data_IF_395327604651
#
_entry.id   IF_395327604651
#
_cell.length_a   1.000
_cell.length_b   1.000
_cell.length_c   1.000
_cell.angle_alpha   90.00
_cell.angle_beta   90.00
_cell.angle_gamma   90.00
#
_symmetry.space_group_name_H-M   'P 1'
#
loop_
_entity.id
_entity.type
_entity.pdbx_description
1 polymer ?
#
# COMPACT_ATOMS: atom_id res chain seq x y z
N UNK A 1 -27.01 49.39 65.22
CA UNK A 1 -27.37 50.05 63.84
C UNK A 1 -27.01 49.51 62.02
N UNK A 2 -28.23 48.77 61.50
CA UNK A 2 -27.61 49.07 59.67
C UNK A 2 -26.68 48.53 59.16
N UNK A 3 -27.02 47.30 58.78
CA UNK A 3 -27.44 46.79 57.36
C UNK A 3 -26.57 47.70 56.16
N UNK A 4 -26.13 47.17 55.37
CA UNK A 4 -27.07 47.21 53.68
C UNK A 4 -25.54 46.53 52.60
N UNK A 5 -26.10 45.86 52.11
CA UNK A 5 -25.76 45.37 50.57
C UNK A 5 -24.02 45.34 50.00
N UNK A 6 -23.90 44.18 49.44
CA UNK A 6 -24.64 43.03 48.49
C UNK A 6 -24.14 42.22 47.72
N UNK A 7 -24.73 41.14 47.11
CA UNK A 7 -24.04 40.37 46.65
C UNK A 7 -23.40 40.69 45.63
N UNK A 8 -22.33 39.51 44.98
CA UNK A 8 -21.66 39.32 43.88
C UNK A 8 -21.06 37.88 44.14
N UNK A 9 -21.87 36.88 44.06
CA UNK A 9 -21.86 35.31 43.50
C UNK A 9 -20.99 35.63 42.21
N UNK A 10 -19.41 35.11 42.01
CA UNK A 10 -18.94 34.96 40.90
C UNK A 10 -17.93 33.79 41.53
N UNK A 11 -18.93 32.49 41.65
CA UNK A 11 -18.20 31.33 40.96
C UNK A 11 -16.41 31.47 40.04
N UNK A 12 -16.10 32.05 40.58
CA UNK A 12 -14.66 31.94 39.76
C UNK A 12 -13.77 30.43 39.86
N UNK A 13 -14.76 29.34 39.59
CA UNK A 13 -14.30 27.85 39.37
C UNK A 13 -14.13 27.25 37.99
N UNK A 14 -14.30 28.07 37.13
CA UNK A 14 -15.02 27.71 36.07
C UNK A 14 -14.74 28.46 34.47
N UNK A 15 -13.71 29.17 34.73
CA UNK A 15 -13.06 29.58 33.13
C UNK A 15 -11.48 29.80 33.22
N UNK A 16 -10.92 28.92 33.55
CA UNK A 16 -9.16 29.23 33.38
C UNK A 16 -8.64 27.28 32.17
N UNK A 17 -9.81 27.85 31.75
CA UNK A 17 -10.05 26.42 30.31
C UNK A 17 -9.99 26.77 28.69
N UNK A 18 -9.36 28.46 28.79
CA UNK A 18 -9.22 28.92 27.40
C UNK A 18 -7.81 29.93 27.25
N UNK A 19 -6.98 29.19 26.92
CA UNK A 19 -6.51 28.67 25.73
C UNK A 19 -5.70 27.78 25.71
N UNK A 20 -5.39 26.43 24.36
CA UNK A 20 -4.85 25.78 24.48
C UNK A 20 -4.60 26.50 22.99
N UNK A 21 -3.11 27.05 22.81
CA UNK A 21 -3.12 27.00 20.85
C UNK A 21 -3.32 25.75 20.27
N UNK A 22 -3.94 25.52 19.58
CA UNK A 22 -4.23 24.62 18.60
C UNK A 22 -3.17 24.50 17.80
N UNK A 23 -2.02 24.43 17.33
CA UNK A 23 -0.78 24.65 16.55
C UNK A 23 -1.12 23.88 15.84
N UNK A 24 -1.46 24.61 14.90
CA UNK A 24 -2.40 24.73 12.97
C UNK A 24 -0.98 23.60 12.68
N UNK A 25 -0.58 22.43 12.57
CA UNK A 25 -0.12 21.77 12.36
C UNK A 25 0.17 21.43 10.47
N UNK A 26 1.11 22.45 10.31
CA UNK A 26 0.62 22.43 8.52
C UNK A 26 2.28 20.97 8.42
N UNK A 27 1.01 20.10 8.22
CA UNK A 27 1.57 19.07 7.20
C UNK A 27 1.81 18.65 6.00
N UNK A 28 2.74 18.64 5.40
CA UNK A 28 3.13 18.43 4.64
C UNK A 28 2.62 16.78 3.95
N UNK A 29 2.86 16.18 2.65
CA UNK A 29 2.06 14.42 2.39
C UNK A 29 3.12 13.81 2.09
N UNK A 30 4.67 12.90 1.88
CA UNK A 30 4.95 12.76 1.52
C UNK A 30 4.32 10.61 0.95
N UNK A 31 4.26 10.78 0.22
CA UNK A 31 3.75 9.74 -0.65
C UNK A 31 5.21 8.82 -0.82
N UNK A 32 5.32 7.35 -0.30
CA UNK A 32 6.69 6.54 -0.65
C UNK A 32 5.91 5.43 -1.58
N UNK A 33 6.97 5.19 -2.18
CA UNK A 33 7.09 3.96 -3.26
C UNK A 33 6.75 3.17 -3.08
N UNK A 34 6.36 2.62 -2.11
CA UNK A 34 5.64 1.48 -1.38
C UNK A 34 3.84 1.85 -1.22
N UNK A 35 3.43 2.63 -1.26
CA UNK A 35 1.72 3.10 -1.31
C UNK A 35 2.03 3.98 0.13
N UNK A 36 2.89 3.87 0.90
CA UNK A 36 2.59 4.14 2.71
C UNK A 36 2.56 5.70 2.06
N UNK A 37 1.66 6.15 3.12
CA UNK A 37 1.50 7.97 2.83
C UNK A 37 2.24 8.53 4.64
N UNK A 38 3.28 9.49 4.68
CA UNK A 38 3.60 9.99 5.57
C UNK A 38 3.63 11.55 5.76
N UNK A 39 2.77 11.72 6.88
CA UNK A 39 2.49 13.34 7.00
C UNK A 39 3.48 13.91 8.12
N UNK A 40 4.42 15.32 7.37
CA UNK A 40 5.21 15.86 8.23
C UNK A 40 5.55 16.99 7.66
N UNK A 41 6.20 17.90 8.83
CA UNK A 41 6.89 18.93 8.12
C UNK A 41 8.24 18.97 7.64
N UNK A 42 8.28 18.79 6.10
CA UNK A 42 9.86 18.97 5.29
C UNK A 42 10.56 20.00 6.01
N UNK A 43 11.88 19.27 6.45
CA UNK A 43 12.45 20.85 6.13
C UNK A 43 13.59 20.98 5.69
N UNK A 44 14.28 20.17 4.91
CA UNK A 44 15.26 20.15 3.58
C UNK A 44 15.10 19.35 3.37
N UNK A 45 15.79 19.51 1.81
CA UNK A 45 16.09 18.05 1.17
C UNK A 45 17.94 18.08 0.42
N UNK A 46 18.76 17.01 0.25
CA UNK A 46 20.20 17.06 0.04
C UNK A 46 19.99 16.55 -1.12
N UNK A 47 20.91 16.42 -1.84
CA UNK A 47 20.81 15.51 -3.55
C UNK A 47 19.67 13.97 -3.29
N UNK A 48 20.32 14.07 -2.50
CA UNK A 48 19.96 12.06 -1.49
C UNK A 48 19.37 11.70 -1.20
N UNK A 49 18.76 12.77 -0.16
CA UNK A 49 17.80 12.60 0.56
C UNK A 49 16.23 13.72 1.07
N UNK A 50 15.25 13.73 1.68
CA UNK A 50 14.40 14.20 1.97
C UNK A 50 14.45 14.42 3.80
N UNK A 51 14.64 15.44 4.73
CA UNK A 51 14.63 15.39 6.18
C UNK A 51 13.18 15.83 6.51
N UNK A 52 12.51 15.29 7.40
CA UNK A 52 11.19 15.96 7.19
C UNK A 52 10.58 15.24 8.93
N UNK A 53 10.19 16.02 9.88
CA UNK A 53 9.84 16.39 11.41
C UNK A 53 8.01 14.93 10.46
N UNK A 54 8.26 14.17 11.53
CA UNK A 54 6.75 12.66 11.60
C UNK A 54 6.92 13.13 12.78
N UNK A 55 5.52 13.10 13.67
CA UNK A 55 5.05 13.09 14.74
C UNK A 55 5.90 13.31 15.91
N UNK A 56 6.61 14.60 15.54
CA UNK A 56 7.67 15.31 16.43
C UNK A 56 9.31 14.61 16.64
N UNK A 57 9.66 13.50 15.60
CA UNK A 57 10.75 13.01 15.35
C UNK A 57 11.64 13.68 14.02
N UNK A 58 12.40 13.96 14.16
CA UNK A 58 13.23 13.81 12.59
C UNK A 58 14.11 12.94 11.92
N UNK A 59 13.17 12.67 10.95
CA UNK A 59 13.75 11.19 10.44
C UNK A 59 13.96 11.90 8.51
N UNK A 60 15.11 11.46 8.12
CA UNK A 60 15.58 11.13 6.87
C UNK A 60 15.11 10.17 5.83
N UNK A 61 14.90 10.11 5.31
CA UNK A 61 13.80 9.61 3.71
C UNK A 61 14.78 9.95 2.58
N UNK A 62 15.24 8.50 1.92
CA UNK A 62 15.94 8.76 0.61
C UNK A 62 15.17 8.89 -0.68
N UNK A 63 15.16 9.70 -1.46
CA UNK A 63 14.39 10.15 -2.59
C UNK A 63 14.13 8.51 -3.11
N UNK A 64 15.16 8.11 -3.43
CA UNK A 64 15.00 6.58 -4.17
C UNK A 64 13.55 6.09 -3.56
N UNK A 65 13.39 6.28 -2.65
CA UNK A 65 12.14 5.59 -1.12
C UNK A 65 10.73 6.43 -1.45
N UNK A 66 10.82 7.44 -1.97
CA UNK A 66 9.83 8.92 -2.43
C UNK A 66 9.36 8.69 -4.00
N UNK A 67 8.11 8.38 -3.57
CA UNK A 67 7.39 8.72 -5.16
C UNK A 67 6.70 10.22 -5.65
N UNK A 68 6.45 11.02 -4.42
CA UNK A 68 5.75 12.47 -4.34
C UNK A 68 5.54 12.90 -2.93
N UNK A 69 6.07 14.17 -3.39
CA UNK A 69 5.49 15.23 -1.93
C UNK A 69 4.35 16.15 -2.41
N UNK A 70 3.71 16.63 -1.20
CA UNK A 70 2.26 17.09 -1.87
C UNK A 70 2.64 18.13 -0.47
N UNK A 71 2.68 19.58 -0.85
CA UNK A 71 2.96 20.57 0.10
C UNK A 71 0.91 21.16 -0.04
N UNK A 72 1.03 21.51 1.07
CA UNK A 72 -0.09 22.30 1.22
C UNK A 72 0.13 23.83 1.12
N UNK A 73 -0.83 24.61 0.55
CA UNK A 73 -0.38 25.46 -0.37
C UNK A 73 -0.67 26.86 0.22
N UNK A 74 0.13 26.99 1.65
CA UNK A 74 0.39 27.60 2.40
C UNK A 74 1.68 28.13 3.13
N UNK A 75 2.74 27.34 2.12
CA UNK A 75 3.98 27.55 2.42
C UNK A 75 4.53 28.79 1.78
N UNK A 76 4.86 29.76 2.54
CA UNK A 76 5.87 31.27 2.03
C UNK A 76 6.59 30.92 0.85
N UNK A 77 7.46 30.00 0.87
CA UNK A 77 8.82 29.86 -0.01
C UNK A 77 8.24 29.53 -1.27
N UNK A 78 7.25 29.09 -1.86
CA UNK A 78 6.85 28.33 -2.89
C UNK A 78 6.23 30.08 -3.84
N UNK A 79 5.41 30.70 -3.13
CA UNK A 79 5.23 32.18 -3.48
C UNK A 79 6.22 32.94 -4.12
N UNK A 80 7.38 32.53 -3.25
CA UNK A 80 8.75 33.65 -3.48
C UNK A 80 9.63 33.38 -4.95
N UNK A 81 9.38 31.75 -5.10
CA UNK A 81 9.89 30.80 -6.05
C UNK A 81 8.98 30.90 -7.17
N UNK A 82 7.54 31.23 -7.27
CA UNK A 82 6.50 31.49 -8.33
C UNK A 82 6.44 32.88 -8.59
N UNK A 83 6.95 33.81 -8.05
CA UNK A 83 6.30 35.19 -8.19
C UNK A 83 7.54 35.52 -8.84
N UNK A 84 8.69 35.05 -9.08
CA UNK A 84 10.05 35.69 -10.04
C UNK A 84 9.22 35.05 -11.48
N UNK A 85 9.07 34.49 -12.06
CA UNK A 85 8.61 33.94 -12.84
C UNK A 85 7.25 34.61 -13.38
N UNK A 86 7.03 35.41 -13.80
CA UNK A 86 5.92 35.72 -14.22
C UNK A 86 6.22 37.35 -15.70
N UNK A 87 7.03 36.81 -16.46
CA UNK A 87 6.19 37.09 -18.24
C UNK A 87 6.08 35.52 -18.82
N UNK A 88 4.87 35.34 -18.97
CA UNK A 88 4.30 35.19 -20.51
C UNK A 88 5.12 35.50 -21.65
N UNK A 89 5.78 35.04 -22.35
CA UNK A 89 5.15 35.08 -24.02
C UNK A 89 4.42 33.95 -24.57
N UNK A 90 3.30 33.84 -25.02
CA UNK A 90 3.21 33.29 -25.85
C UNK A 90 4.00 32.64 -26.90
N UNK A 91 3.75 31.79 -27.74
CA UNK A 91 4.71 31.25 -28.94
C UNK A 91 6.35 31.44 -29.22
N UNK A 92 7.33 30.01 -28.91
CA UNK A 92 8.22 29.88 -29.91
C UNK A 92 9.08 29.01 -29.14
N UNK A 93 9.32 27.78 -29.72
CA UNK A 93 9.89 26.88 -29.19
C UNK A 93 11.42 27.13 -29.22
N UNK A 94 11.80 26.74 -28.24
CA UNK A 94 13.37 25.68 -28.53
C UNK A 94 13.43 24.33 -28.34
N UNK A 95 13.24 23.86 -29.35
CA UNK A 95 14.00 22.23 -28.73
C UNK A 95 15.20 21.95 -28.60
N UNK A 96 15.13 20.80 -27.94
CA UNK A 96 16.05 20.47 -26.44
C UNK A 96 15.81 19.18 -25.87
N UNK A 97 14.11 19.26 -25.51
CA UNK A 97 13.72 18.94 -24.41
C UNK A 97 12.78 17.49 -24.69
N UNK A 98 12.99 17.02 -26.21
CA UNK A 98 11.70 16.13 -26.59
C UNK A 98 12.70 14.36 -26.92
N UNK A 99 13.72 14.34 -26.65
CA UNK A 99 14.39 13.27 -26.92
C UNK A 99 14.10 12.31 -25.39
N UNK A 100 14.41 12.74 -24.58
CA UNK A 100 14.55 11.92 -23.35
C UNK A 100 12.93 11.36 -22.49
N UNK A 101 11.69 12.11 -22.76
CA UNK A 101 10.71 11.84 -22.33
C UNK A 101 10.36 10.54 -23.27
N UNK A 102 10.47 10.68 -24.89
CA UNK A 102 10.36 9.56 -25.63
C UNK A 102 10.55 8.38 -25.15
N UNK A 103 12.43 8.52 -25.06
CA UNK A 103 12.87 6.87 -24.84
C UNK A 103 12.59 6.34 -23.82
N UNK A 104 11.91 7.44 -22.42
CA UNK A 104 11.25 6.84 -21.43
C UNK A 104 10.13 5.93 -21.60
N UNK A 105 9.42 6.62 -22.73
CA UNK A 105 7.89 6.08 -23.00
C UNK A 105 8.39 4.81 -23.65
N UNK A 106 9.00 4.84 -24.18
CA UNK A 106 9.89 3.89 -25.09
C UNK A 106 9.66 2.36 -24.17
N UNK A 107 10.62 2.62 -23.92
CA UNK A 107 11.20 1.40 -22.67
C UNK A 107 9.99 1.18 -21.45
N UNK A 108 8.98 2.15 -21.25
CA UNK A 108 8.16 1.76 -20.49
C UNK A 108 7.28 1.18 -21.01
N UNK A 109 7.17 1.01 -22.38
CA UNK A 109 6.29 0.22 -23.65
C UNK A 109 6.84 -1.40 -23.62
N UNK A 110 7.91 -1.03 -23.99
CA UNK A 110 8.68 -2.54 -24.47
C UNK A 110 8.70 -3.50 -22.94
N UNK A 111 8.99 -2.58 -21.48
CA UNK A 111 9.07 -3.08 -20.65
C UNK A 111 7.41 -4.47 -20.49
N UNK A 112 6.62 -3.28 -20.27
CA UNK A 112 5.37 -4.03 -20.35
C UNK A 112 4.80 -4.96 -21.36
N UNK A 113 5.34 -4.91 -22.61
CA UNK A 113 5.06 -6.27 -23.39
C UNK A 113 5.35 -7.39 -23.32
N UNK A 114 6.66 -6.89 -22.67
CA UNK A 114 7.92 -8.39 -21.66
C UNK A 114 6.70 -8.85 -20.44
N UNK A 115 6.14 -8.00 -19.84
CA UNK A 115 5.43 -8.03 -18.54
C UNK A 115 4.40 -9.07 -19.23
N UNK A 116 3.45 -9.10 -19.88
CA UNK A 116 2.43 -9.30 -20.51
C UNK A 116 2.46 -10.40 -21.34
N UNK A 117 3.69 -10.93 -22.10
CA UNK A 117 4.40 -12.00 -22.39
C UNK A 117 4.22 -12.91 -21.03
N UNK A 118 5.25 -12.61 -20.22
CA UNK A 118 5.12 -13.49 -19.07
C UNK A 118 4.36 -13.86 -18.38
N UNK A 119 3.07 -13.28 -18.29
CA UNK A 119 2.03 -13.40 -17.47
C UNK A 119 1.54 -14.82 -18.55
N UNK A 120 1.07 -14.31 -19.51
CA UNK A 120 0.32 -15.35 -20.33
C UNK A 120 1.25 -16.50 -20.61
N UNK A 121 2.61 -16.76 -20.05
CA UNK A 121 3.26 -18.01 -19.96
C UNK A 121 2.99 -18.64 -18.72
N UNK A 122 2.84 -17.85 -17.42
CA UNK A 122 2.38 -17.64 -16.33
C UNK A 122 0.90 -18.93 -16.25
N UNK A 123 -0.18 -18.02 -16.59
CA UNK A 123 -1.10 -19.03 -16.92
C UNK A 123 -1.04 -19.68 -17.70
N UNK A 124 -0.26 -20.04 -18.58
CA UNK A 124 -0.78 -21.45 -19.49
C UNK A 124 0.16 -22.58 -18.64
N UNK A 125 0.98 -22.29 -17.97
CA UNK A 125 1.64 -23.45 -16.83
C UNK A 125 0.54 -23.81 -15.56
N UNK A 126 0.11 -22.42 -15.30
CA UNK A 126 -1.25 -23.03 -14.28
C UNK A 126 -2.07 -23.28 -14.48
N UNK A 127 -2.20 -23.20 -15.74
CA UNK A 127 -3.22 -24.23 -16.10
C UNK A 127 -3.14 -25.68 -16.32
N UNK A 128 -1.97 -26.20 -17.20
CA UNK A 128 -1.14 -27.78 -17.10
C UNK A 128 -1.06 -27.78 -15.85
N UNK A 129 -0.89 -27.10 -14.63
CA UNK A 129 -0.72 -27.51 -12.95
C UNK A 129 -2.40 -27.76 -12.81
N UNK A 130 -3.15 -27.27 -12.93
CA UNK A 130 -4.47 -27.24 -12.50
C UNK A 130 -5.04 -28.41 -13.41
N UNK A 131 -4.95 -29.10 -14.74
CA UNK A 131 -5.02 -30.41 -15.14
C UNK A 131 -4.77 -31.55 -14.61
N UNK A 132 -2.78 -31.29 -14.49
CA UNK A 132 -2.50 -32.71 -13.60
C UNK A 132 -3.05 -32.86 -12.37
N UNK A 133 -3.20 -31.32 -11.17
CA UNK A 133 -3.98 -31.67 -10.27
C UNK A 133 -5.12 -32.48 -10.45
N UNK A 134 -6.29 -32.10 -11.55
CA UNK A 134 -7.49 -32.75 -11.38
C UNK A 134 -7.24 -34.67 -11.72
N UNK A 135 -6.12 -34.74 -12.64
CA UNK A 135 -6.24 -36.12 -13.07
C UNK A 135 -5.82 -36.57 -11.93
N UNK A 136 -4.31 -36.32 -11.44
CA UNK A 136 -4.01 -37.00 -9.93
C UNK A 136 -5.34 -37.09 -9.13
N UNK A 137 -6.24 -36.25 -8.52
CA UNK A 137 -7.32 -36.44 -8.01
C UNK A 137 -8.11 -37.37 -8.32
N UNK A 138 -8.35 -37.71 -9.57
CA UNK A 138 -9.04 -38.45 -10.13
C UNK A 138 -8.88 -40.40 -9.83
N UNK A 139 -7.32 -40.38 -9.67
CA UNK A 139 -6.49 -41.70 -9.57
C UNK A 139 -6.59 -41.86 -8.78
N UNK A 140 -6.65 -41.17 -6.92
CA UNK A 140 -6.11 -41.00 -5.83
C UNK A 140 -7.64 -41.81 -5.66
N UNK A 141 -8.78 -41.27 -5.95
CA UNK A 141 -9.87 -41.61 -6.06
C UNK A 141 -10.12 -43.10 -6.52
N UNK A 142 -9.82 -43.40 -7.72
CA UNK A 142 -10.22 -44.81 -8.23
C UNK A 142 -9.14 -45.51 -7.03
N UNK A 143 -7.84 -45.78 -7.23
CA UNK A 143 -7.19 -46.18 -5.77
C UNK A 143 -8.21 -46.43 -4.85
N UNK A 144 -8.57 -45.33 -4.31
CA UNK A 144 -9.06 -45.81 -2.50
C UNK A 144 -10.26 -46.47 -2.69
N UNK A 145 -10.99 -46.26 -3.89
CA UNK A 145 -11.97 -47.27 -4.21
C UNK A 145 -11.91 -48.94 -4.67
N UNK A 146 -10.42 -48.66 -4.68
CA UNK A 146 -10.61 -49.57 -5.36
C UNK A 146 -9.47 -51.03 -4.10
N UNK A 147 -9.01 -50.06 -3.53
CA UNK A 147 -8.51 -50.60 -1.98
C UNK A 147 -9.84 -50.77 -1.40
N UNK A 148 -10.82 -50.57 -1.22
CA UNK A 148 -12.34 -50.31 -0.72
C UNK A 148 -12.74 -52.15 -0.95
N UNK A 149 -12.71 -52.05 -2.31
CA UNK A 149 -13.49 -53.27 -2.43
C UNK A 149 -12.21 -54.76 -2.66
N UNK A 150 -11.21 -54.53 -2.69
CA UNK A 150 -10.19 -55.39 -2.01
C UNK A 150 -10.37 -55.96 -0.27
N UNK A 151 -10.07 -55.21 0.29
CA UNK A 151 -11.16 -55.19 1.99
C UNK A 151 -11.87 -55.74 1.90
N UNK A 152 -12.99 -55.37 1.24
CA UNK A 152 -14.52 -55.91 1.17
C UNK A 152 -14.32 -57.69 1.32
N UNK A 153 -13.81 -57.91 -0.13
CA UNK A 153 -13.79 -59.12 -0.73
C UNK A 153 -12.86 -59.65 0.22
N UNK A 154 -11.68 -59.41 1.06
CA UNK A 154 -10.99 -60.05 2.09
C UNK A 154 -11.61 -60.52 3.51
N UNK A 155 -12.46 -59.69 3.60
CA UNK A 155 -13.76 -59.95 4.79
C UNK A 155 -14.27 -61.25 4.16
N UNK A 156 -14.96 -60.79 3.34
CA UNK A 156 -16.26 -62.09 3.12
C UNK A 156 -15.83 -63.58 3.07
N UNK A 157 -14.54 -63.62 2.35
CA UNK A 157 -13.75 -65.06 2.17
C UNK A 157 -13.03 -65.34 3.56
N UNK A 158 -13.06 -64.73 4.50
CA UNK A 158 -12.30 -65.18 5.51
C UNK A 158 -13.91 -65.40 6.83
N UNK A 159 -15.04 -64.92 6.54
CA UNK A 159 -15.36 -65.50 6.85
C UNK A 159 -16.53 -66.96 6.53
N UNK A 160 -16.69 -67.16 4.81
CA UNK A 160 -16.78 -68.42 4.26
C UNK A 160 -16.00 -69.54 4.95
N UNK A 161 -14.86 -69.18 4.80
CA UNK A 161 -13.49 -70.46 5.50
C UNK A 161 -14.00 -70.99 6.75
N UNK A 162 -14.04 -69.79 8.18
CA UNK A 162 -14.28 -70.10 9.27
C UNK A 162 -15.85 -70.73 9.24
N UNK A 163 -16.98 -71.22 8.67
CA UNK A 163 -18.19 -71.67 8.50
C UNK A 163 -17.81 -73.15 7.88
N UNK A 164 -17.11 -73.10 7.43
CA UNK A 164 -16.86 -74.68 6.23
C UNK A 164 -15.95 -75.67 7.75
N UNK A 165 -14.95 -74.84 8.50
CA UNK A 165 -14.29 -75.05 9.65
C UNK A 165 -14.78 -75.72 10.82
N UNK A 166 -16.33 -75.34 11.17
CA UNK A 166 -16.73 -75.76 11.99
C UNK A 166 -18.35 -76.46 11.78
N UNK A 167 -18.29 -77.36 10.66
CA UNK A 167 -19.36 -78.38 10.25
C UNK A 167 -18.71 -79.69 10.55
#
# INVERSE_FOLDING_TARGET
>A
MKSFFNAIKCTGFVLFLTILPVSTILSETIILRNGKTVRGKVLGHDSESVTAVIDGETVTIPKTKIYKVIFSSNNTELKKFLTGKKKLPESQEPEEAGSVEKKEKEDLSVRLSQLEKKIGKLEGRISRIKRKIRFLRKKIRQRQAEEKKKRSKKSTKKESSFQESSR
#
